data_IF_585338903972
#
_entry.id   IF_585338903972
#
_cell.length_a   1.000
_cell.length_b   1.000
_cell.length_c   1.000
_cell.angle_alpha   90.00
_cell.angle_beta   90.00
_cell.angle_gamma   90.00
#
_symmetry.space_group_name_H-M   'P 1'
#
loop_
_entity.id
_entity.type
_entity.pdbx_description
1 polymer ?
#
# COMPACT_ATOMS: atom_id res chain seq x y z
N UNK A 1 17.15 17.75 -2.71
CA UNK A 1 17.15 18.56 -4.42
C UNK A 1 17.74 19.86 -4.21
N UNK A 2 18.86 20.79 -4.72
CA UNK A 2 19.33 21.75 -4.53
C UNK A 2 19.06 22.79 -5.55
N UNK A 3 17.58 23.59 -5.59
CA UNK A 3 16.85 24.96 -6.44
C UNK A 3 17.41 26.37 -5.85
N UNK A 4 16.64 27.09 -5.43
CA UNK A 4 16.88 28.24 -5.27
C UNK A 4 16.79 28.34 -3.37
N UNK A 5 15.99 27.13 -2.96
CA UNK A 5 15.71 27.45 -1.55
C UNK A 5 15.98 25.44 -1.76
N UNK A 6 16.65 25.42 -0.33
CA UNK A 6 16.89 23.65 -0.28
C UNK A 6 15.70 22.85 0.22
N UNK A 7 15.74 21.51 -0.23
CA UNK A 7 14.77 20.76 -0.15
C UNK A 7 14.98 19.31 -0.35
N UNK A 8 15.36 18.37 0.57
CA UNK A 8 16.36 17.53 0.60
C UNK A 8 15.35 16.45 1.96
N UNK A 9 15.95 15.12 1.92
CA UNK A 9 15.22 13.86 2.77
C UNK A 9 13.78 14.05 2.64
N UNK A 10 13.06 14.18 1.52
CA UNK A 10 11.34 14.38 1.25
C UNK A 10 10.91 12.75 1.84
N UNK A 11 9.95 12.35 2.25
CA UNK A 11 9.41 10.86 2.87
C UNK A 11 7.81 10.71 2.62
N UNK A 12 7.48 9.70 2.55
CA UNK A 12 7.84 8.36 2.03
C UNK A 12 8.56 8.32 0.64
N UNK A 13 9.78 7.88 0.60
CA UNK A 13 10.11 7.63 -0.73
C UNK A 13 10.75 6.03 -0.60
N UNK A 14 10.19 5.23 -1.92
CA UNK A 14 10.31 3.83 -1.70
C UNK A 14 11.88 4.13 -3.23
N UNK A 15 12.83 3.23 -2.52
CA UNK A 15 13.69 2.72 -3.78
C UNK A 15 14.26 4.09 -4.41
N UNK A 16 14.30 4.95 -3.76
CA UNK A 16 14.94 6.26 -4.69
C UNK A 16 13.87 6.89 -5.62
N UNK A 17 12.42 6.81 -5.18
CA UNK A 17 11.66 7.00 -6.01
C UNK A 17 11.02 6.34 -7.29
N UNK A 18 11.82 5.07 -7.01
CA UNK A 18 11.42 4.17 -8.58
C UNK A 18 10.00 3.67 -8.51
N UNK A 19 9.67 2.97 -7.04
CA UNK A 19 8.63 2.14 -7.09
C UNK A 19 7.50 3.42 -5.76
N UNK A 20 6.42 3.05 -6.27
CA UNK A 20 5.65 3.77 -5.32
C UNK A 20 5.49 3.64 -3.78
N UNK A 21 5.58 4.71 -2.89
CA UNK A 21 5.02 4.33 -1.59
C UNK A 21 3.40 3.96 -1.62
N UNK A 22 3.05 3.23 -0.34
CA UNK A 22 1.57 2.56 -0.30
C UNK A 22 0.65 3.73 0.64
N UNK A 23 -0.69 3.86 0.42
CA UNK A 23 -1.70 3.67 1.54
C UNK A 23 -2.68 3.49 1.12
N UNK A 24 -4.02 3.20 1.80
CA UNK A 24 -5.06 3.01 1.55
C UNK A 24 -6.10 4.51 1.95
N UNK A 25 -7.27 4.42 1.49
CA UNK A 25 -8.24 5.62 1.22
C UNK A 25 -8.42 5.74 2.81
N UNK A 26 -8.20 7.31 3.30
CA UNK A 26 -8.70 7.51 4.37
C UNK A 26 -7.38 7.40 5.27
N UNK A 27 -6.41 7.55 4.79
CA UNK A 27 -5.11 6.76 5.81
C UNK A 27 -4.42 8.37 6.04
N UNK A 28 -4.43 8.52 6.95
CA UNK A 28 -3.35 9.63 6.92
C UNK A 28 -1.69 9.26 7.14
N UNK A 29 -1.45 10.11 5.97
CA UNK A 29 -0.07 9.62 5.37
C UNK A 29 0.88 11.01 5.79
N UNK A 30 2.05 11.06 6.56
CA UNK A 30 2.81 11.81 7.23
C UNK A 30 4.02 12.18 5.67
N UNK A 31 3.84 13.20 5.32
CA UNK A 31 4.88 13.70 4.50
C UNK A 31 6.04 14.48 5.09
N UNK A 32 6.89 14.60 4.83
CA UNK A 32 7.90 14.91 5.82
C UNK A 32 9.49 15.59 4.88
N UNK A 33 10.05 16.68 4.71
CA UNK A 33 10.91 17.13 3.80
C UNK A 33 12.30 17.97 4.92
N UNK A 34 13.15 17.84 4.69
CA UNK A 34 14.04 19.42 5.60
C UNK A 34 14.01 20.27 3.98
N UNK A 35 13.70 21.47 4.54
CA UNK A 35 13.88 22.52 4.02
C UNK A 35 14.63 23.77 4.55
N UNK A 36 15.48 24.04 3.92
CA UNK A 36 16.30 25.23 4.06
C UNK A 36 16.56 26.62 2.95
N UNK A 37 17.31 27.61 4.32
CA UNK A 37 17.98 28.93 2.77
C UNK A 37 19.33 29.74 3.25
N UNK A 38 19.90 29.88 2.53
CA UNK A 38 21.01 31.27 2.75
C UNK A 38 20.65 31.97 4.00
N UNK A 39 21.29 32.13 4.81
CA UNK A 39 21.35 33.95 6.09
C UNK A 39 19.80 33.27 7.05
N UNK A 40 19.24 34.07 7.28
CA UNK A 40 18.82 34.02 9.09
C UNK A 40 17.00 34.04 8.87
N UNK A 41 16.45 33.93 7.28
CA UNK A 41 14.86 34.88 6.69
C UNK A 41 14.57 33.29 7.16
N UNK A 42 12.94 33.21 7.44
CA UNK A 42 12.26 31.97 7.43
C UNK A 42 12.20 31.96 6.51
N UNK A 43 11.82 30.16 6.01
CA UNK A 43 11.14 29.50 5.00
C UNK A 43 10.09 28.78 5.39
N UNK A 44 9.35 28.44 4.47
CA UNK A 44 8.41 27.92 4.73
C UNK A 44 8.00 26.43 3.76
N UNK A 45 7.13 26.07 3.98
CA UNK A 45 6.99 24.48 2.64
C UNK A 45 5.40 24.06 2.78
N UNK A 46 5.05 24.00 1.60
CA UNK A 46 3.92 22.95 1.50
C UNK A 46 3.78 22.00 0.96
N UNK A 47 3.38 20.72 0.95
CA UNK A 47 2.88 19.76 -0.19
C UNK A 47 1.99 19.69 -0.85
N UNK A 48 2.06 19.53 -1.94
CA UNK A 48 0.97 19.88 -3.45
C UNK A 48 1.06 18.31 -3.68
N UNK A 49 0.02 17.81 -3.55
CA UNK A 49 -0.44 16.65 -3.93
C UNK A 49 -1.85 16.29 -5.10
N UNK A 50 -2.09 15.36 -5.57
CA UNK A 50 -3.24 15.33 -6.79
C UNK A 50 -3.44 13.31 -7.03
N UNK A 51 -4.58 13.28 -7.06
CA UNK A 51 -4.71 11.71 -7.04
C UNK A 51 -5.65 11.93 -8.51
N UNK A 52 -6.34 10.39 -8.44
CA UNK A 52 -6.54 9.90 -9.96
C UNK A 52 -7.93 11.09 -10.50
N UNK A 53 -8.36 12.12 -9.62
CA UNK A 53 -9.56 13.32 -10.34
C UNK A 53 -8.20 14.55 -10.90
N UNK A 54 -7.02 14.33 -11.02
CA UNK A 54 -5.75 15.29 -11.11
C UNK A 54 -6.05 16.86 -10.57
N UNK A 55 -7.33 16.92 -9.01
CA UNK A 55 -7.32 18.25 -8.66
C UNK A 55 -6.61 18.00 -7.74
N UNK A 56 -4.90 19.03 -7.76
CA UNK A 56 -3.92 19.80 -6.89
C UNK A 56 -4.79 20.34 -5.64
N UNK A 57 -4.11 19.58 -4.45
CA UNK A 57 -4.29 20.30 -3.26
C UNK A 57 -2.83 20.32 -2.61
N UNK A 58 -3.51 21.01 -1.69
CA UNK A 58 -2.15 22.04 -0.77
C UNK A 58 -2.20 21.64 0.29
N UNK A 59 -1.34 21.56 1.31
CA UNK A 59 -1.01 21.48 2.52
C UNK A 59 0.13 21.83 3.33
N UNK A 60 0.10 22.61 3.76
CA UNK A 60 1.34 23.66 5.16
C UNK A 60 1.88 22.46 5.41
N UNK A 61 3.26 22.59 5.18
CA UNK A 61 3.68 21.60 6.33
C UNK A 61 4.57 22.96 7.72
N UNK A 62 4.62 22.28 9.00
CA UNK A 62 5.01 22.77 9.99
C UNK A 62 6.22 22.21 10.66
N UNK A 63 7.38 22.91 10.97
CA UNK A 63 8.59 22.82 11.46
C UNK A 63 8.09 21.59 12.80
N UNK A 64 9.21 20.77 12.87
CA UNK A 64 8.86 19.72 13.51
C UNK A 64 10.17 19.90 14.54
N UNK A 65 10.38 20.06 16.00
CA UNK A 65 11.82 19.89 16.42
C UNK A 65 11.97 21.53 16.27
N UNK A 66 13.19 21.42 16.46
CA UNK A 66 13.96 22.92 16.76
C UNK A 66 15.64 22.71 16.39
N UNK A 67 15.51 23.98 15.04
CA UNK A 67 16.73 23.69 14.67
C UNK A 67 17.44 23.02 13.84
N UNK A 68 16.17 22.06 13.65
CA UNK A 68 16.55 20.67 12.58
C UNK A 68 16.47 21.08 10.98
N UNK A 69 15.31 21.98 10.50
CA UNK A 69 15.01 22.40 9.10
C UNK A 69 14.13 21.21 8.79
N UNK A 70 13.24 20.22 9.81
CA UNK A 70 12.68 19.48 9.35
C UNK A 70 11.18 19.95 9.39
N UNK A 71 10.69 19.90 8.47
CA UNK A 71 8.70 20.18 8.08
C UNK A 71 8.17 18.91 7.78
N UNK A 72 7.24 18.93 8.32
CA UNK A 72 6.11 17.89 8.48
C UNK A 72 4.77 18.37 8.06
N UNK A 73 3.86 17.94 7.00
CA UNK A 73 2.43 17.67 7.01
C UNK A 73 1.74 16.14 6.79
N UNK A 74 0.46 16.04 6.96
CA UNK A 74 -0.38 14.98 6.82
C UNK A 74 -1.39 15.33 5.78
N UNK A 75 -1.19 14.45 4.19
CA UNK A 75 -2.32 14.36 3.50
C UNK A 75 -3.19 12.58 3.71
N UNK A 76 -4.66 12.90 3.43
CA UNK A 76 -5.29 11.97 3.50
C UNK A 76 -5.85 11.82 2.07
N UNK A 77 -5.59 10.93 1.31
CA UNK A 77 -6.28 10.32 0.11
C UNK A 77 -7.15 9.57 0.16
N UNK A 78 -7.96 10.28 -0.47
CA UNK A 78 -9.77 10.18 -0.47
C UNK A 78 -10.52 8.83 -1.47
N UNK A 79 -9.50 8.46 -2.54
CA UNK A 79 -9.61 8.14 -3.45
C UNK A 79 -9.14 6.50 -4.05
N UNK A 80 -9.19 5.57 -4.38
CA UNK A 80 -7.88 4.21 -4.60
C UNK A 80 -7.93 4.56 -5.92
N UNK A 81 -6.59 4.74 -6.48
CA UNK A 81 -5.73 4.62 -7.78
C UNK A 81 -4.18 5.58 -7.66
N UNK A 82 -3.41 5.75 -8.39
CA UNK A 82 -2.07 6.57 -8.37
C UNK A 82 -2.08 7.99 -8.15
N UNK A 83 -1.49 8.37 -6.35
CA UNK A 83 -1.43 9.69 -6.51
C UNK A 83 -0.04 10.22 -6.53
N UNK A 84 0.52 11.58 -6.51
CA UNK A 84 1.58 12.12 -6.44
C UNK A 84 1.77 12.90 -5.56
N UNK A 85 2.47 13.02 -5.29
CA UNK A 85 3.17 14.47 -3.88
C UNK A 85 4.35 15.37 -4.58
N UNK A 86 4.49 16.30 -4.22
CA UNK A 86 5.70 16.79 -4.12
C UNK A 86 5.94 17.67 -2.71
N UNK A 87 7.11 18.79 -2.33
CA UNK A 87 6.94 20.10 -1.80
C UNK A 87 7.44 20.70 -2.19
N UNK A 88 6.85 21.66 -1.55
CA UNK A 88 7.55 23.20 -1.96
C UNK A 88 8.25 24.12 -1.50
N UNK A 89 8.54 25.02 -1.55
CA UNK A 89 9.55 25.90 -0.55
C UNK A 89 9.53 26.90 -1.42
N UNK A 90 9.52 27.80 -0.30
CA UNK A 90 9.35 29.35 -0.06
C UNK A 90 9.67 30.25 0.48
N UNK A 91 10.42 31.57 0.53
CA UNK A 91 10.85 32.50 1.32
C UNK A 91 9.88 33.16 1.68
N UNK A 92 9.87 33.05 2.97
CA UNK A 92 8.70 33.57 3.77
C UNK A 92 8.58 35.10 4.28
N UNK A 93 8.47 36.12 4.22
CA UNK A 93 9.20 37.22 4.08
C UNK A 93 7.77 37.29 5.40
N UNK A 94 6.88 37.26 5.45
CA UNK A 94 5.96 37.60 6.18
C UNK A 94 5.94 37.44 7.65
N UNK A 95 6.75 35.94 7.72
CA UNK A 95 7.15 35.15 9.19
C UNK A 95 8.66 36.36 9.63
N UNK A 96 9.76 36.17 8.79
CA UNK A 96 10.48 37.08 8.64
C UNK A 96 10.72 38.38 9.49
N UNK A 97 9.71 39.42 8.34
CA UNK A 97 9.38 40.38 9.06
C UNK A 97 8.35 40.69 10.36
N UNK A 98 7.83 39.67 10.77
CA UNK A 98 6.74 39.98 11.56
C UNK A 98 8.11 39.56 12.97
N UNK A 99 8.83 38.56 12.93
CA UNK A 99 10.02 38.15 13.81
C UNK A 99 10.51 39.31 14.48
N UNK A 100 11.51 40.16 12.89
CA UNK A 100 11.91 41.04 12.89
C UNK A 100 11.81 42.28 13.64
N UNK A 101 10.71 43.08 13.63
CA UNK A 101 9.83 44.15 14.03
C UNK A 101 9.64 43.44 15.66
N UNK A 102 9.18 42.34 16.35
CA UNK A 102 9.16 42.37 17.24
C UNK A 102 10.24 42.09 18.23
N UNK A 103 11.36 41.19 17.92
CA UNK A 103 12.45 41.36 18.54
C UNK A 103 13.28 43.28 18.88
N UNK A 104 12.80 43.90 17.66
CA UNK A 104 13.27 44.78 17.75
C UNK A 104 12.13 46.17 18.41
N UNK A 105 10.87 45.74 18.78
CA UNK A 105 10.37 46.45 19.34
C UNK A 105 10.24 46.18 21.11
N UNK A 106 10.80 44.71 21.40
CA UNK A 106 11.61 44.38 22.84
C UNK A 106 12.58 44.97 22.80
N UNK A 107 13.59 45.34 22.14
CA UNK A 107 14.82 45.95 22.32
C UNK A 107 14.67 47.43 22.50
N UNK A 108 13.44 47.89 22.60
CA UNK A 108 13.24 49.77 22.82
C UNK A 108 13.27 50.31 21.37
N UNK A 109 13.53 50.02 20.25
CA UNK A 109 13.59 50.84 19.04
C UNK A 109 12.02 51.43 18.92
N UNK A 110 12.27 52.66 18.45
CA UNK A 110 11.20 53.67 18.10
C UNK A 110 10.89 53.35 16.72
N UNK A 111 9.48 54.05 16.46
CA UNK A 111 9.26 54.44 15.26
C UNK A 111 10.07 54.95 14.13
N UNK A 112 10.84 55.51 14.85
CA UNK A 112 11.50 56.37 13.57
C UNK A 112 12.86 55.65 12.95
N UNK A 113 13.43 54.13 13.98
CA UNK A 113 14.48 53.26 13.45
C UNK A 113 13.63 52.46 13.27
N UNK A 114 12.40 52.17 13.11
CA UNK A 114 11.30 50.96 12.41
C UNK A 114 11.01 51.79 11.58
N UNK A 115 11.07 52.64 10.81
CA UNK A 115 10.42 53.50 9.94
C UNK A 115 10.35 52.33 8.39
N UNK A 116 11.66 51.93 8.01
CA UNK A 116 11.57 51.04 6.42
C UNK A 116 10.91 49.53 7.25
N UNK A 117 11.26 49.33 7.90
CA UNK A 117 10.51 47.87 8.62
C UNK A 117 8.97 47.97 8.62
N UNK A 118 8.35 49.21 9.30
CA UNK A 118 6.63 49.24 9.41
C UNK A 118 6.58 49.15 7.66
N UNK A 119 7.43 50.11 6.57
CA UNK A 119 7.13 49.91 5.47
C UNK A 119 7.09 48.94 4.17
N UNK A 120 7.93 48.33 4.54
CA UNK A 120 7.87 46.48 4.08
C UNK A 120 6.98 46.21 5.03
N UNK A 121 6.66 45.56 5.95
CA UNK A 121 5.57 45.22 6.91
C UNK A 121 3.79 45.48 5.50
N UNK A 122 3.90 46.69 5.22
CA UNK A 122 3.02 47.49 4.30
C UNK A 122 3.00 46.86 3.27
N UNK A 123 3.91 46.60 2.26
CA UNK A 123 3.88 46.44 0.97
C UNK A 123 4.20 44.94 0.81
N UNK A 124 4.19 43.79 1.99
CA UNK A 124 3.98 42.56 2.40
C UNK A 124 2.46 42.24 2.22
N UNK A 125 2.23 43.02 3.07
CA UNK A 125 -0.07 43.67 3.46
C UNK A 125 -0.25 43.39 1.73
N UNK A 126 0.27 44.49 1.13
CA UNK A 126 -0.53 45.34 0.15
C UNK A 126 -0.48 44.20 -1.28
N UNK A 127 0.66 42.75 -1.30
CA UNK A 127 0.73 42.28 -1.93
C UNK A 127 -0.25 40.73 -2.33
N UNK A 128 -1.08 40.67 -0.93
CA UNK A 128 -2.21 39.92 -0.70
C UNK A 128 -3.54 40.66 -0.46
N UNK A 129 -3.35 42.06 -0.83
CA UNK A 129 -4.87 42.48 -1.23
C UNK A 129 -6.14 42.10 -2.19
N UNK A 130 -6.39 40.92 -1.97
CA UNK A 130 -7.38 40.19 -2.93
C UNK A 130 -8.76 40.66 -2.53
N UNK A 131 -9.74 39.99 -3.25
CA UNK A 131 -11.50 40.97 -3.29
C UNK A 131 -11.86 39.99 -2.66
N UNK A 132 -12.72 40.67 -1.49
CA UNK A 132 -13.83 39.89 -0.12
C UNK A 132 -12.95 40.53 0.63
N UNK A 133 -14.09 40.13 2.06
CA UNK A 133 -13.60 40.58 3.50
C UNK A 133 -12.23 40.37 3.75
N UNK A 134 -10.83 40.02 3.68
CA UNK A 134 -9.78 39.67 3.39
C UNK A 134 -8.94 40.75 3.36
N UNK A 135 -9.60 41.70 2.31
CA UNK A 135 -9.38 43.29 1.38
C UNK A 135 -8.99 43.83 2.57
N UNK A 136 -10.20 44.48 2.94
CA UNK A 136 -10.28 45.40 3.98
C UNK A 136 -9.32 44.92 5.36
N UNK A 137 -9.51 43.78 6.04
CA UNK A 137 -8.41 43.43 6.90
C UNK A 137 -6.76 43.79 6.75
N UNK A 138 -6.59 43.69 6.05
CA UNK A 138 -5.16 43.22 5.15
C UNK A 138 -4.03 45.33 4.99
N UNK A 139 -5.39 45.70 4.30
CA UNK A 139 -5.66 46.80 3.69
C UNK A 139 -5.48 48.01 5.00
N UNK A 140 -6.46 47.69 6.00
CA UNK A 140 -6.24 48.44 6.92
C UNK A 140 -5.20 48.33 8.29
N UNK A 141 -4.29 46.88 7.92
CA UNK A 141 -3.45 46.74 8.65
C UNK A 141 -2.14 47.61 8.00
N UNK A 142 -2.15 47.52 6.84
CA UNK A 142 -1.10 48.13 5.94
C UNK A 142 -1.15 49.80 6.28
N UNK A 143 -2.44 50.30 6.15
CA UNK A 143 -2.43 51.66 6.57
C UNK A 143 -2.23 52.01 7.96
N UNK A 144 -2.64 51.37 8.80
CA UNK A 144 -2.15 51.13 10.57
C UNK A 144 -0.38 51.06 10.11
N UNK A 145 0.07 50.54 9.80
CA UNK A 145 1.92 50.30 9.74
C UNK A 145 2.01 52.13 8.92
N UNK A 146 1.26 52.44 7.93
CA UNK A 146 2.49 53.35 7.32
C UNK A 146 1.48 54.99 8.08
N UNK A 147 0.71 54.70 9.31
CA UNK A 147 0.25 56.04 10.18
C UNK A 147 0.95 56.62 10.98
N UNK A 148 1.76 58.00 10.53
CA UNK A 148 2.97 58.38 11.04
C UNK A 148 2.40 59.13 12.61
N UNK A 149 0.81 59.00 12.68
CA UNK A 149 0.33 60.01 13.31
C UNK A 149 -0.28 59.01 14.78
N UNK A 150 0.36 57.56 14.50
CA UNK A 150 -0.32 56.70 15.57
C UNK A 150 1.27 56.12 16.47
N UNK A 151 0.89 55.76 17.87
CA UNK A 151 1.99 55.32 18.19
C UNK A 151 2.41 53.70 17.81
N UNK A 152 4.15 53.83 17.90
CA UNK A 152 4.29 52.40 17.28
C UNK A 152 3.19 50.68 17.83
N UNK A 153 3.37 51.00 18.85
CA UNK A 153 2.25 49.81 19.55
C UNK A 153 1.17 49.72 18.95
N UNK A 154 0.63 51.10 18.34
CA UNK A 154 -0.90 51.17 17.55
C UNK A 154 -0.85 50.58 16.14
N UNK A 155 0.13 51.25 15.39
CA UNK A 155 0.92 50.76 14.40
C UNK A 155 1.11 49.49 13.81
N UNK A 156 1.42 48.54 14.61
CA UNK A 156 1.49 47.40 14.63
C UNK A 156 0.91 46.35 14.97
N UNK A 157 -0.17 46.74 15.76
CA UNK A 157 -1.52 46.39 16.52
C UNK A 157 -2.00 45.11 15.84
N UNK A 158 -2.64 45.89 14.52
CA UNK A 158 -3.56 45.07 13.34
C UNK A 158 -2.74 44.38 12.35
N UNK A 159 -1.62 44.36 12.38
CA UNK A 159 -0.28 43.22 11.72
C UNK A 159 -0.09 42.01 12.36
N UNK A 160 0.17 42.29 14.01
CA UNK A 160 0.63 41.33 15.12
C UNK A 160 -0.86 40.91 15.35
N UNK A 161 -1.97 41.25 14.73
CA UNK A 161 -3.31 40.38 15.32
C UNK A 161 -3.72 39.31 14.94
N UNK A 162 -4.34 38.34 15.82
CA UNK A 162 -4.39 37.13 14.86
C UNK A 162 -5.30 36.72 13.93
N UNK A 163 -5.51 37.93 13.47
CA UNK A 163 -6.86 37.45 11.99
C UNK A 163 -6.03 37.70 10.75
N UNK A 164 -4.91 38.76 10.71
CA UNK A 164 -4.05 38.91 9.91
C UNK A 164 -2.85 37.76 10.07
N UNK A 165 -2.61 37.23 11.00
CA UNK A 165 -1.95 36.11 10.88
C UNK A 165 -2.33 34.92 10.91
N UNK A 166 -3.42 34.72 10.92
CA UNK A 166 -4.41 33.78 10.34
C UNK A 166 -4.21 33.51 8.87
N UNK A 167 -4.53 35.03 8.31
CA UNK A 167 -4.97 34.97 6.79
C UNK A 167 -3.34 34.84 6.17
N UNK A 168 -2.11 35.51 6.76
CA UNK A 168 -0.95 35.64 6.12
C UNK A 168 -0.87 33.56 5.99
N UNK A 169 -1.09 33.41 6.80
CA UNK A 169 -0.87 31.67 6.95
C UNK A 169 -1.71 31.01 5.66
N UNK A 170 -2.64 31.05 5.46
CA UNK A 170 -3.71 30.52 4.69
C UNK A 170 -3.08 30.97 3.37
N UNK A 171 -3.33 32.34 2.84
CA UNK A 171 -2.84 32.49 1.79
C UNK A 171 -1.41 33.86 1.77
N UNK A 172 -0.09 33.10 1.91
CA UNK A 172 1.07 33.86 2.05
C UNK A 172 1.45 34.22 1.26
N UNK A 173 2.23 35.25 1.25
CA UNK A 173 3.30 35.87 0.16
C UNK A 173 4.42 34.65 -0.09
N UNK A 174 4.45 34.15 -1.66
CA UNK A 174 5.20 33.24 -1.66
C UNK A 174 6.84 33.93 -2.71
N UNK A 175 7.70 34.14 -2.31
CA UNK A 175 8.56 34.17 -2.81
C UNK A 175 9.60 33.31 -3.07
N UNK A 176 10.32 32.98 -4.04
CA UNK A 176 11.74 32.36 -4.19
C UNK A 176 10.82 30.86 -4.44
N UNK A 177 9.82 30.62 -4.78
CA UNK A 177 9.11 29.50 -4.76
C UNK A 177 10.03 27.96 -5.83
N UNK A 178 10.50 27.05 -4.83
CA UNK A 178 10.91 26.11 -5.45
C UNK A 178 10.48 25.09 -5.59
N UNK A 179 10.21 24.40 -6.55
CA UNK A 179 9.42 23.22 -6.29
C UNK A 179 9.98 21.71 -6.51
N UNK A 180 9.26 21.09 -6.00
CA UNK A 180 10.26 19.88 -5.46
C UNK A 180 9.88 18.84 -6.29
N UNK A 181 10.73 17.59 -6.16
CA UNK A 181 10.08 16.31 -7.38
C UNK A 181 9.28 15.85 -7.16
N UNK A 182 8.42 14.83 -7.89
CA UNK A 182 7.14 14.36 -7.32
C UNK A 182 7.49 13.09 -6.95
N UNK A 183 6.74 12.44 -5.73
CA UNK A 183 6.96 11.12 -5.53
C UNK A 183 5.45 10.53 -5.49
N UNK A 184 5.77 9.07 -5.80
CA UNK A 184 4.01 8.59 -6.15
C UNK A 184 3.69 7.53 -5.24
N UNK A 185 2.81 7.38 -4.85
CA UNK A 185 1.63 6.81 -3.55
C UNK A 185 0.81 6.06 -4.23
N UNK A 186 0.69 4.43 -4.44
CA UNK A 186 -0.33 3.47 -4.89
C UNK A 186 -1.54 3.73 -3.74
N UNK A 187 -2.81 4.43 -3.67
CA UNK A 187 -3.62 4.28 -2.65
C UNK A 187 -5.01 2.58 -3.01
N UNK A 188 -4.47 1.85 -2.33
CA UNK A 188 -5.55 0.98 -1.93
C UNK A 188 -6.95 1.35 -1.06
N UNK A 189 -7.63 0.40 -1.80
CA UNK A 189 -9.04 0.17 -0.64
C UNK A 189 -8.61 -0.41 0.75
N UNK A 190 -9.18 0.13 2.04
CA UNK A 190 -8.62 -0.29 3.37
C UNK A 190 -8.88 -1.19 3.49
N UNK A 191 -8.99 -2.29 3.15
CA UNK A 191 -8.92 -3.98 3.20
C UNK A 191 -7.31 -4.39 3.09
N UNK A 192 -6.89 -3.51 2.16
CA UNK A 192 -5.10 -3.28 1.99
C UNK A 192 -4.48 -3.59 3.20
N UNK A 193 -5.20 -2.23 4.02
CA UNK A 193 -4.51 -2.50 5.53
C UNK A 193 -4.87 -3.11 7.12
N UNK A 194 -6.34 -2.97 6.55
CA UNK A 194 -7.15 -3.35 7.61
C UNK A 194 -7.70 -5.04 7.35
N UNK A 195 -7.73 -5.59 8.13
CA UNK A 195 -8.81 -6.75 8.07
C UNK A 195 -8.64 -7.99 8.87
N UNK A 196 -9.81 -8.50 9.31
CA UNK A 196 -9.21 -10.27 9.72
C UNK A 196 -9.21 -11.22 9.29
N UNK A 197 -8.44 -12.55 8.65
CA UNK A 197 -8.36 -13.28 7.81
C UNK A 197 -8.77 -14.83 8.57
N UNK A 198 -9.70 -15.44 8.22
CA UNK A 198 -9.85 -17.02 8.54
C UNK A 198 -9.14 -17.62 7.28
N UNK A 199 -8.56 -18.86 7.62
CA UNK A 199 -8.32 -19.89 6.58
C UNK A 199 -9.24 -20.78 6.91
N UNK A 200 -10.30 -21.60 5.85
CA UNK A 200 -11.16 -22.63 5.94
C UNK A 200 -10.19 -23.37 4.88
N UNK A 201 -10.45 -25.11 5.14
CA UNK A 201 -10.66 -25.57 4.27
C UNK A 201 -12.24 -26.54 3.52
N UNK A 202 -12.27 -25.55 2.22
CA UNK A 202 -13.73 -26.10 1.20
C UNK A 202 -14.28 -27.57 1.96
N UNK A 203 -12.82 -29.03 1.73
CA UNK A 203 -13.36 -29.89 1.57
C UNK A 203 -13.61 -30.68 2.81
N UNK A 204 -12.69 -29.64 4.16
CA UNK A 204 -12.94 -30.42 5.92
C UNK A 204 -14.81 -30.20 6.21
N UNK A 205 -15.49 -29.18 5.43
CA UNK A 205 -16.92 -28.60 5.73
C UNK A 205 -18.02 -29.56 5.71
N UNK A 206 -17.69 -30.71 5.04
CA UNK A 206 -19.08 -31.99 4.74
C UNK A 206 -19.21 -32.69 6.14
N UNK A 207 -18.53 -32.50 7.09
CA UNK A 207 -19.34 -33.44 8.61
C UNK A 207 -18.51 -34.61 8.40
N UNK A 208 -19.09 -35.37 8.83
CA UNK A 208 -19.29 -37.36 8.92
C UNK A 208 -20.46 -38.14 8.50
N UNK A 209 -19.94 -39.20 8.11
CA UNK A 209 -21.10 -39.78 7.62
C UNK A 209 -21.98 -40.90 8.67
N UNK A 210 -22.96 -41.97 8.59
CA UNK A 210 -23.20 -42.54 9.33
C UNK A 210 -22.25 -43.67 9.92
N UNK A 211 -20.73 -43.91 9.60
CA UNK A 211 -20.09 -44.54 9.99
C UNK A 211 -18.68 -43.72 10.98
N UNK A 212 -19.06 -42.59 10.70
CA UNK A 212 -17.92 -41.39 11.56
C UNK A 212 -16.85 -41.16 10.81
N UNK A 213 -17.13 -41.80 9.51
CA UNK A 213 -16.19 -41.61 8.40
C UNK A 213 -16.05 -39.50 8.07
N UNK A 214 -14.91 -39.03 8.19
CA UNK A 214 -15.12 -37.91 7.21
C UNK A 214 -15.71 -37.73 5.88
N UNK A 215 -16.28 -37.16 5.69
CA UNK A 215 -17.02 -36.55 4.02
C UNK A 215 -16.63 -35.51 3.78
N UNK A 216 -16.22 -35.62 2.13
CA UNK A 216 -15.82 -34.85 1.41
C UNK A 216 -16.62 -33.49 1.37
N UNK A 217 -16.66 -32.23 1.91
CA UNK A 217 -17.59 -31.13 1.68
C UNK A 217 -17.38 -30.53 0.22
N UNK A 218 -18.44 -30.11 0.69
CA UNK A 218 -18.19 -28.93 -1.20
C UNK A 218 -18.38 -27.57 -1.22
N UNK A 219 -18.57 -27.01 -1.98
CA UNK A 219 -18.56 -24.74 -1.89
C UNK A 219 -20.18 -25.09 -1.20
N UNK A 220 -21.22 -25.86 -1.16
CA UNK A 220 -22.55 -25.85 -0.55
C UNK A 220 -22.61 -25.74 0.70
N UNK A 221 -21.51 -26.73 1.54
CA UNK A 221 -21.28 -26.84 2.75
C UNK A 221 -20.58 -25.71 3.24
N UNK A 222 -19.70 -25.31 2.68
CA UNK A 222 -18.61 -24.65 3.05
C UNK A 222 -19.72 -23.20 2.84
N UNK A 223 -20.26 -22.60 2.39
CA UNK A 223 -21.47 -21.73 2.29
C UNK A 223 -22.12 -21.39 3.59
N UNK A 224 -22.27 -22.47 4.18
CA UNK A 224 -22.79 -22.84 5.83
C UNK A 224 -22.08 -22.46 6.99
N UNK A 225 -20.92 -22.60 6.71
CA UNK A 225 -19.32 -22.72 7.18
C UNK A 225 -19.31 -21.65 7.43
N UNK A 226 -19.11 -20.51 6.51
CA UNK A 226 -19.27 -18.99 6.78
C UNK A 226 -20.11 -17.94 7.63
N UNK A 227 -20.97 -18.57 8.14
CA UNK A 227 -21.55 -18.10 9.16
C UNK A 227 -21.00 -18.15 10.62
N UNK A 228 -20.37 -19.36 10.64
CA UNK A 228 -19.50 -19.29 12.52
C UNK A 228 -18.04 -18.17 11.65
N UNK A 229 -17.58 -18.25 10.40
CA UNK A 229 -16.65 -17.09 10.27
C UNK A 229 -16.53 -15.94 10.77
N UNK A 230 -18.28 -15.53 9.99
CA UNK A 230 -18.85 -13.83 9.95
C UNK A 230 -18.90 -13.16 11.44
N UNK A 231 -19.09 -14.86 12.61
CA UNK A 231 -19.87 -14.42 13.93
C UNK A 231 -18.54 -14.28 14.79
N UNK A 232 -17.60 -14.42 14.25
CA UNK A 232 -15.96 -14.31 14.93
C UNK A 232 -15.91 -13.46 14.65
N UNK A 233 -16.23 -12.18 13.44
CA UNK A 233 -16.12 -10.87 13.48
C UNK A 233 -14.96 -10.83 12.27
N UNK A 234 -14.55 -12.00 11.49
CA UNK A 234 -13.54 -11.61 10.20
C UNK A 234 -14.54 -11.41 9.15
N UNK A 235 -13.33 -10.22 8.30
CA UNK A 235 -13.75 -10.26 7.21
C UNK A 235 -13.38 -10.46 5.79
N UNK A 236 -12.50 -11.31 5.80
CA UNK A 236 -12.06 -12.07 4.79
C UNK A 236 -11.50 -13.53 5.11
N UNK A 237 -12.47 -14.76 4.21
CA UNK A 237 -12.15 -15.88 4.36
C UNK A 237 -11.19 -16.49 3.33
N UNK A 238 -9.99 -16.97 3.48
CA UNK A 238 -8.86 -17.63 2.80
C UNK A 238 -9.56 -18.82 2.33
N UNK A 239 -9.52 -19.31 1.17
CA UNK A 239 -9.30 -21.01 0.52
C UNK A 239 -7.82 -21.65 0.19
N UNK A 240 -7.86 -22.58 0.52
CA UNK A 240 -6.41 -22.97 -0.41
C UNK A 240 -7.25 -23.37 -1.57
N UNK A 241 -6.31 -23.95 -2.35
CA UNK A 241 -7.01 -24.23 -3.87
C UNK A 241 -7.89 -25.08 -4.03
N UNK A 242 -8.95 -24.64 -4.48
CA UNK A 242 -10.10 -25.50 -5.24
C UNK A 242 -10.18 -25.99 -6.19
N UNK A 243 -9.18 -26.28 -7.28
CA UNK A 243 -8.97 -27.20 -8.09
C UNK A 243 -8.64 -28.52 -8.31
N UNK A 244 -9.05 -29.39 -9.26
CA UNK A 244 -8.76 -31.02 -9.32
C UNK A 244 -7.13 -31.13 -9.27
N UNK A 245 -6.96 -32.30 -7.96
CA UNK A 245 -5.69 -32.64 -7.21
C UNK A 245 -5.33 -33.69 -7.64
N UNK A 246 -4.24 -33.67 -8.50
CA UNK A 246 -3.25 -34.72 -8.97
C UNK A 246 -3.05 -35.70 -8.09
N UNK A 247 -3.28 -37.09 -9.24
CA UNK A 247 -3.13 -38.62 -9.05
C UNK A 247 -2.00 -39.30 -8.95
N UNK A 248 -1.11 -38.59 -9.76
CA UNK A 248 0.58 -39.03 -10.29
C UNK A 248 1.19 -38.21 -8.71
N UNK A 249 2.15 -39.43 -8.51
CA UNK A 249 2.97 -38.60 -7.37
C UNK A 249 2.30 -38.42 -6.37
N UNK A 250 1.05 -38.12 -5.91
CA UNK A 250 0.12 -37.94 -4.52
C UNK A 250 0.45 -38.50 -3.74
N UNK A 251 0.06 -37.19 -2.53
CA UNK A 251 0.83 -37.32 -1.51
C UNK A 251 0.01 -38.53 -0.58
N UNK A 252 -0.23 -39.13 0.29
CA UNK A 252 -1.20 -39.46 1.40
C UNK A 252 -1.14 -38.77 2.81
N UNK A 253 -1.84 -39.37 3.94
CA UNK A 253 -1.76 -38.90 4.90
C UNK A 253 -1.02 -38.51 6.03
N UNK A 254 -0.85 -37.79 6.73
CA UNK A 254 0.78 -37.28 7.30
C UNK A 254 2.12 -37.22 6.71
N UNK A 255 1.86 -36.62 5.32
CA UNK A 255 3.07 -36.12 4.09
C UNK A 255 3.73 -37.78 3.68
N UNK A 256 2.95 -38.73 3.65
CA UNK A 256 3.28 -39.89 3.12
C UNK A 256 3.45 -39.98 1.77
N UNK A 257 4.55 -40.79 0.97
CA UNK A 257 4.63 -40.83 -0.56
C UNK A 257 3.59 -41.82 -1.36
N UNK A 258 3.21 -42.62 -0.33
CA UNK A 258 2.77 -43.84 -0.85
C UNK A 258 1.00 -43.40 -0.15
N UNK A 259 0.35 -42.85 -1.28
CA UNK A 259 -1.36 -42.57 -0.58
C UNK A 259 -2.20 -43.74 -0.60
N UNK A 260 -2.97 -44.19 -0.19
CA UNK A 260 -4.36 -44.87 0.08
C UNK A 260 -5.16 -44.91 -1.06
N UNK A 261 -6.09 -45.62 -1.39
CA UNK A 261 -7.14 -45.35 -2.39
C UNK A 261 -7.67 -44.22 -2.18
N UNK A 262 -8.14 -44.23 -1.20
CA UNK A 262 -9.08 -42.68 -0.56
C UNK A 262 -8.55 -41.97 0.00
N UNK A 263 -7.27 -41.23 -0.02
CA UNK A 263 -6.49 -40.05 0.22
C UNK A 263 -6.62 -38.69 -0.85
N UNK A 264 -7.01 -37.80 -0.25
CA UNK A 264 -7.46 -36.57 -1.18
C UNK A 264 -6.35 -35.58 -1.70
N UNK A 265 -5.30 -36.07 -1.02
CA UNK A 265 -4.15 -35.48 -1.70
C UNK A 265 -3.58 -34.13 -0.87
N UNK A 266 -2.60 -33.32 -1.50
CA UNK A 266 -2.71 -31.69 -1.06
C UNK A 266 -3.00 -30.57 -2.04
N UNK A 267 -3.87 -29.90 -1.55
CA UNK A 267 -5.11 -29.23 -2.96
C UNK A 267 -3.66 -28.29 -3.65
N UNK A 268 -2.52 -28.12 -3.34
CA UNK A 268 -1.52 -27.61 -3.90
C UNK A 268 -1.05 -28.37 -5.14
N UNK A 269 -1.37 -29.66 -5.20
CA UNK A 269 -0.63 -30.42 -6.50
C UNK A 269 -1.76 -30.30 -7.58
N UNK A 270 -2.33 -29.35 -8.29
CA UNK A 270 -3.02 -28.54 -8.56
C UNK A 270 -2.73 -29.50 -10.14
N UNK A 271 -3.87 -29.74 -10.46
CA UNK A 271 -4.01 -30.53 -11.55
C UNK A 271 -4.39 -31.60 -11.85
N UNK A 272 -5.25 -32.51 -12.88
CA UNK A 272 -5.66 -33.78 -13.16
C UNK A 272 -6.62 -33.58 -14.70
N UNK A 273 -6.52 -34.57 -14.88
CA UNK A 273 -7.67 -35.12 -16.21
C UNK A 273 -8.99 -34.32 -15.89
N UNK A 274 -9.25 -33.77 -14.89
CA UNK A 274 -10.52 -33.40 -14.39
C UNK A 274 -10.62 -31.74 -14.69
N UNK A 275 -9.39 -31.15 -15.18
CA UNK A 275 -8.82 -29.61 -15.39
C UNK A 275 -7.50 -29.11 -14.35
N UNK A 276 -7.29 -27.86 -14.71
CA UNK A 276 -6.22 -27.29 -14.14
C UNK A 276 -6.83 -25.95 -12.87
N UNK A 277 -5.88 -24.62 -13.12
CA UNK A 277 -5.84 -23.50 -12.57
C UNK A 277 -7.69 -22.54 -12.65
N UNK A 278 -8.36 -23.36 -13.80
CA UNK A 278 -9.74 -22.64 -14.51
C UNK A 278 -10.58 -23.32 -14.25
N UNK A 279 -9.99 -24.87 -13.52
CA UNK A 279 -11.34 -25.64 -12.79
C UNK A 279 -11.55 -25.71 -11.30
N UNK A 280 -13.12 -26.07 -11.08
CA UNK A 280 -12.95 -26.55 -9.56
C UNK A 280 -13.78 -28.01 -9.44
N UNK A 281 -12.60 -28.49 -8.34
CA UNK A 281 -12.46 -29.64 -8.16
C UNK A 281 -13.84 -30.50 -8.35
N UNK A 282 -14.10 -31.72 -9.00
CA UNK A 282 -15.69 -32.35 -8.91
C UNK A 282 -16.41 -32.27 -7.72
N UNK A 283 -15.29 -32.96 -7.34
CA UNK A 283 -16.25 -33.10 -5.52
C UNK A 283 -16.88 -31.76 -4.64
N UNK A 284 -16.27 -30.77 -4.84
CA UNK A 284 -16.26 -29.41 -4.38
C UNK A 284 -17.51 -29.24 -4.95
N UNK A 285 -18.25 -28.93 -6.42
CA UNK A 285 -19.08 -28.73 -6.97
C UNK A 285 -18.52 -28.02 -8.07
N UNK A 286 -18.98 -26.91 -8.80
CA UNK A 286 -19.66 -25.98 -10.30
C UNK A 286 -19.39 -24.72 -9.71
N UNK A 287 -18.85 -23.36 -11.56
CA UNK A 287 -18.78 -22.70 -10.83
C UNK A 287 -20.01 -21.62 -10.03
N UNK A 288 -21.05 -22.26 -10.74
CA UNK A 288 -22.73 -22.17 -9.79
C UNK A 288 -22.38 -21.99 -8.71
N UNK A 289 -21.87 -22.83 -8.41
CA UNK A 289 -21.19 -23.26 -6.68
C UNK A 289 -20.68 -21.73 -5.76
N UNK A 290 -19.61 -21.92 -7.06
CA UNK A 290 -18.56 -20.96 -6.45
C UNK A 290 -19.77 -19.21 -6.44
N UNK A 291 -20.22 -19.23 -7.19
CA UNK A 291 -20.98 -17.91 -7.57
C UNK A 291 -21.43 -17.55 -6.09
N UNK A 292 -22.85 -18.72 -5.63
CA UNK A 292 -23.64 -19.01 -4.85
C UNK A 292 -22.83 -18.65 -3.35
N UNK A 293 -21.70 -19.15 -3.35
CA UNK A 293 -20.75 -19.23 -2.54
C UNK A 293 -20.09 -17.81 -2.12
N UNK A 294 -19.52 -16.96 -3.17
CA UNK A 294 -19.49 -15.90 -3.13
C UNK A 294 -19.84 -14.63 -2.73
N UNK A 295 -21.45 -14.67 -3.24
CA UNK A 295 -22.63 -14.18 -2.87
C UNK A 295 -23.07 -14.45 -1.49
N UNK A 296 -22.97 -15.55 -0.84
CA UNK A 296 -22.74 -15.57 0.54
C UNK A 296 -22.09 -15.07 1.48
N UNK A 297 -20.87 -15.39 1.16
CA UNK A 297 -19.84 -14.61 1.90
C UNK A 297 -20.07 -13.16 1.69
N UNK A 298 -20.28 -12.12 0.72
CA UNK A 298 -20.34 -10.85 0.85
C UNK A 298 -21.81 -10.51 1.36
N UNK A 299 -23.15 -11.21 1.52
CA UNK A 299 -23.99 -11.24 2.13
C UNK A 299 -23.84 -11.01 3.56
N UNK A 300 -22.56 -11.90 4.14
CA UNK A 300 -22.35 -11.89 5.41
C UNK A 300 -21.27 -10.78 5.59
N UNK A 301 -20.65 -9.97 5.05
CA UNK A 301 -19.44 -9.07 5.15
C UNK A 301 -18.22 -9.54 4.95
N UNK A 302 -18.16 -10.93 4.71
CA UNK A 302 -16.77 -11.16 3.87
C UNK A 302 -16.99 -11.27 2.39
N UNK A 303 -15.14 -11.26 2.27
CA UNK A 303 -14.57 -11.22 1.25
C UNK A 303 -13.82 -12.92 1.05
N UNK A 304 -13.81 -13.30 -0.42
CA UNK A 304 -13.14 -14.20 -0.44
C UNK A 304 -11.79 -14.25 -1.07
N UNK A 305 -10.98 -14.80 0.13
CA UNK A 305 -9.30 -14.61 -0.79
C UNK A 305 -9.25 -16.12 -1.36
N UNK A 306 -8.38 -16.59 -2.06
CA UNK A 306 -8.18 -17.86 -3.23
C UNK A 306 -6.51 -17.75 -3.12
N UNK A 307 -6.08 -19.09 -2.84
CA UNK A 307 -4.44 -19.23 -3.40
C UNK A 307 -4.56 -19.55 -4.54
N UNK A 308 -3.45 -18.54 -4.91
CA UNK A 308 -2.89 -18.72 -6.32
C UNK A 308 -1.51 -19.34 -6.23
N UNK A 309 -1.36 -20.14 -6.32
CA UNK A 309 0.07 -21.14 -6.36
C UNK A 309 0.06 -21.66 -8.01
N UNK A 310 1.11 -20.76 -8.74
CA UNK A 310 1.45 -21.32 -9.79
C UNK A 310 2.57 -22.25 -10.00
N UNK A 311 1.94 -23.30 -9.83
CA UNK A 311 2.54 -24.91 -9.95
C UNK A 311 1.84 -25.77 -10.62
N UNK A 312 2.00 -27.49 -11.00
CA UNK A 312 1.72 -28.15 -11.21
C UNK A 312 1.76 -29.48 -11.51
N UNK A 313 0.60 -30.70 -10.79
CA UNK A 313 0.91 -31.71 -11.01
C UNK A 313 0.90 -32.19 -11.75
N UNK A 314 2.09 -33.45 -11.90
CA UNK A 314 2.60 -34.32 -13.42
C UNK A 314 1.20 -34.65 -14.01
N UNK A 315 0.10 -34.76 -13.47
CA UNK A 315 -1.13 -34.98 -14.57
C UNK A 315 -2.34 -33.90 -14.79
N UNK A 316 -1.40 -32.73 -14.80
CA UNK A 316 -2.14 -31.25 -15.00
C UNK A 316 -2.10 -31.34 -16.76
N UNK A 317 -2.93 -30.57 -17.30
CA UNK A 317 -3.00 -30.27 -18.19
C UNK A 317 -1.84 -29.93 -19.09
N UNK A 318 -1.61 -28.88 -18.88
CA UNK A 318 0.01 -28.07 -18.58
C UNK A 318 1.49 -29.18 -18.91
N UNK A 319 1.46 -30.10 -18.27
CA UNK A 319 2.42 -31.08 -18.02
C UNK A 319 2.39 -31.43 -19.68
N UNK A 320 1.60 -31.68 -20.41
CA UNK A 320 1.43 -32.54 -21.46
C UNK A 320 1.23 -31.70 -22.43
N UNK A 321 0.48 -30.39 -22.56
CA UNK A 321 -0.19 -29.98 -23.62
C UNK A 321 1.09 -28.09 -23.63
N UNK A 322 2.03 -28.23 -22.75
CA UNK A 322 2.87 -26.89 -22.61
C UNK A 322 4.46 -27.04 -21.78
N UNK A 323 4.92 -28.08 -22.60
CA UNK A 323 5.74 -28.70 -21.91
C UNK A 323 6.89 -27.06 -21.67
N UNK A 324 6.66 -26.27 -22.51
CA UNK A 324 7.49 -25.18 -22.57
C UNK A 324 7.54 -24.29 -20.92
N UNK A 325 6.55 -24.51 -20.47
CA UNK A 325 6.19 -24.20 -19.10
C UNK A 325 6.98 -24.39 -18.10
N UNK A 326 7.68 -25.52 -18.50
CA UNK A 326 8.76 -26.36 -17.49
C UNK A 326 9.64 -26.68 -18.01
N UNK A 327 11.02 -27.22 -17.01
CA UNK A 327 12.25 -27.23 -17.31
C UNK A 327 12.21 -28.83 -17.82
N UNK A 328 12.21 -29.16 -18.60
CA UNK A 328 12.57 -30.14 -19.48
C UNK A 328 14.49 -31.08 -19.09
N UNK A 329 14.35 -31.96 -18.29
CA UNK A 329 15.93 -32.38 -18.00
C UNK A 329 15.61 -33.37 -19.10
N UNK A 330 17.51 -33.68 -19.48
CA UNK A 330 18.36 -34.46 -20.68
C UNK A 330 17.25 -35.28 -21.14
N UNK A 331 16.70 -36.04 -20.00
CA UNK A 331 16.27 -37.19 -20.09
C UNK A 331 14.37 -37.53 -20.92
N UNK A 332 14.48 -36.23 -20.80
CA UNK A 332 12.50 -36.21 -21.02
C UNK A 332 11.89 -35.91 -19.98
N UNK A 333 12.25 -35.86 -18.62
CA UNK A 333 11.23 -35.62 -17.62
C UNK A 333 11.74 -34.53 -16.89
N UNK A 334 11.07 -33.84 -15.97
CA UNK A 334 10.81 -32.75 -15.16
C UNK A 334 10.83 -33.16 -13.93
N UNK A 335 12.30 -32.51 -12.83
CA UNK A 335 11.99 -32.17 -11.91
C UNK A 335 11.34 -32.12 -11.10
N UNK A 336 10.85 -32.62 -9.65
CA UNK A 336 9.80 -32.00 -8.74
C UNK A 336 10.57 -30.67 -7.98
N UNK A 337 9.09 -30.17 -7.27
CA UNK A 337 9.40 -28.92 -6.60
C UNK A 337 10.47 -29.34 -5.36
N UNK A 338 11.13 -28.74 -4.72
CA UNK A 338 11.83 -28.79 -3.96
C UNK A 338 12.18 -26.95 -2.66
N UNK A 339 11.63 -26.50 -1.44
CA UNK A 339 12.00 -25.92 -1.32
C UNK A 339 13.06 -26.14 0.15
N UNK A 340 13.76 -26.11 0.43
CA UNK A 340 15.37 -27.10 0.97
C UNK A 340 14.84 -26.75 2.52
N UNK A 341 14.63 -27.22 3.57
CA UNK A 341 14.47 -28.88 3.39
C UNK A 341 13.40 -29.88 3.06
N UNK A 342 12.36 -28.91 2.29
CA UNK A 342 10.99 -29.62 1.65
C UNK A 342 11.65 -29.84 0.64
N UNK A 343 10.55 -31.16 0.30
CA UNK A 343 10.29 -31.77 -0.74
C UNK A 343 9.14 -32.06 -1.33
N UNK A 344 8.91 -31.93 -2.81
CA UNK A 344 7.40 -32.01 -3.20
C UNK A 344 6.93 -32.29 -4.29
N UNK A 345 7.18 -33.83 -4.25
CA UNK A 345 7.35 -35.02 -4.90
C UNK A 345 5.87 -35.18 -6.03
N UNK A 346 4.86 -34.66 -5.46
CA UNK A 346 3.82 -34.41 -6.45
C UNK A 346 3.23 -33.13 -7.11
N UNK A 347 4.36 -32.33 -7.01
CA UNK A 347 4.52 -30.85 -7.90
C UNK A 347 5.90 -30.42 -8.84
N UNK A 348 5.74 -30.16 -9.84
CA UNK A 348 6.55 -29.24 -11.24
C UNK A 348 6.36 -27.89 -11.24
N UNK A 349 7.55 -27.50 -10.89
CA UNK A 349 7.70 -25.82 -10.91
C UNK A 349 7.57 -24.79 -12.29
N UNK A 350 6.78 -24.33 -12.54
CA UNK A 350 6.74 -23.56 -13.92
C UNK A 350 7.83 -22.16 -14.03
N UNK A 351 8.45 -22.57 -15.31
CA UNK A 351 9.86 -22.43 -15.73
C UNK A 351 9.07 -20.44 -16.74
N UNK A 352 9.66 -20.02 -15.69
CA UNK A 352 8.95 -18.58 -16.95
C UNK A 352 9.95 -17.66 -17.77
N UNK A 353 11.43 -18.43 -18.41
CA UNK A 353 12.18 -18.20 -18.96
C UNK A 353 12.04 -18.68 -20.64
N UNK A 354 11.53 -19.89 -20.74
CA UNK A 354 11.77 -20.94 -21.64
C UNK A 354 10.57 -19.88 -22.98
N UNK A 355 8.94 -19.51 -22.85
CA UNK A 355 8.16 -18.87 -23.44
C UNK A 355 7.67 -18.03 -22.05
N UNK A 356 7.82 -16.38 -22.36
CA UNK A 356 7.95 -15.71 -21.06
C UNK A 356 6.54 -15.35 -21.63
N UNK A 357 6.09 -14.96 -22.31
CA UNK A 357 5.27 -14.34 -23.02
C UNK A 357 3.97 -15.39 -22.90
N UNK A 358 3.78 -16.53 -23.61
CA UNK A 358 2.59 -17.34 -23.00
C UNK A 358 2.49 -17.25 -21.63
N UNK A 359 3.42 -18.17 -21.06
CA UNK A 359 2.70 -18.21 -19.40
C UNK A 359 2.61 -16.68 -18.77
N UNK A 360 2.89 -15.68 -19.18
CA UNK A 360 2.71 -14.50 -18.89
C UNK A 360 1.04 -14.14 -19.35
N UNK A 361 0.76 -14.22 -20.20
CA UNK A 361 -0.78 -14.17 -20.49
C UNK A 361 -1.77 -15.45 -20.28
N UNK A 362 -1.18 -16.46 -19.82
CA UNK A 362 -2.04 -17.58 -19.28
C UNK A 362 -2.44 -17.57 -17.82
N UNK A 363 -1.17 -16.72 -16.91
CA UNK A 363 -1.27 -16.91 -15.48
C UNK A 363 -2.29 -15.38 -15.28
N UNK A 364 -2.10 -14.38 -16.32
CA UNK A 364 -3.33 -13.14 -16.11
C UNK A 364 -4.70 -14.06 -16.81
N UNK A 365 -4.72 -14.94 -17.72
CA UNK A 365 -6.40 -15.07 -17.86
C UNK A 365 -6.75 -15.97 -16.90
N UNK A 366 -5.99 -16.99 -16.72
CA UNK A 366 -6.07 -18.02 -15.23
C UNK A 366 -6.82 -16.71 -13.96
N UNK A 367 -5.78 -15.65 -13.24
CA UNK A 367 -6.26 -15.00 -12.68
C UNK A 367 -7.84 -13.68 -12.94
N UNK A 368 -7.64 -13.64 -13.90
CA UNK A 368 -9.34 -12.71 -14.30
C UNK A 368 -10.30 -13.95 -14.38
N UNK A 369 -9.91 -15.14 -14.66
CA UNK A 369 -11.06 -16.09 -14.81
C UNK A 369 -11.82 -15.93 -12.68
N UNK A 370 -10.77 -16.21 -11.95
CA UNK A 370 -11.62 -16.17 -10.46
C UNK A 370 -12.25 -14.56 -10.33
N UNK A 371 -11.22 -13.42 -10.76
CA UNK A 371 -12.15 -12.11 -10.66
C UNK A 371 -13.56 -11.75 -11.20
N UNK A 372 -14.09 -12.40 -12.51
CA UNK A 372 -15.12 -12.50 -13.04
C UNK A 372 -16.02 -13.72 -12.17
N UNK A 373 -15.44 -14.55 -11.20
CA UNK A 373 -16.78 -15.03 -10.22
C UNK A 373 -16.75 -14.54 -9.18
N UNK A 374 -15.80 -13.24 -8.86
CA UNK A 374 -15.90 -12.26 -7.37
C UNK A 374 -15.03 -12.19 -6.36
N UNK A 375 -14.18 -12.87 -6.75
CA UNK A 375 -12.64 -13.05 -5.82
C UNK A 375 -12.05 -12.07 -6.22
N UNK A 376 -11.85 -11.31 -5.00
CA UNK A 376 -10.86 -10.16 -5.18
C UNK A 376 -9.69 -9.47 -4.24
N UNK A 377 -9.81 -10.74 -3.82
CA UNK A 377 -8.01 -11.17 -2.96
C UNK A 377 -7.51 -12.55 -3.41
N UNK A 378 -6.47 -12.64 -3.88
CA UNK A 378 -5.36 -13.31 -3.86
C UNK A 378 -4.27 -13.73 -2.66
N UNK A 379 -3.94 -14.92 -2.37
CA UNK A 379 -3.09 -15.21 -1.15
C UNK A 379 -1.94 -16.35 -2.26
N UNK A 380 -0.74 -15.33 -2.68
CA UNK A 380 0.02 -15.92 -3.78
C UNK A 380 0.94 -16.81 -3.08
N UNK A 381 1.02 -18.15 -3.06
CA UNK A 381 1.90 -19.22 -2.84
C UNK A 381 3.44 -18.85 -2.86
N UNK A 382 4.11 -18.68 -2.12
CA UNK A 382 5.68 -18.91 -2.29
C UNK A 382 5.92 -17.94 -3.39
N UNK A 383 5.89 -16.64 -3.58
CA UNK A 383 5.97 -15.68 -4.85
C UNK A 383 7.57 -15.37 -4.75
N UNK A 384 8.37 -15.51 -3.75
CA UNK A 384 9.59 -15.61 -4.09
C UNK A 384 10.68 -16.61 -4.90
N UNK A 385 9.92 -17.71 -5.00
CA UNK A 385 10.62 -18.82 -5.82
C UNK A 385 9.94 -18.63 -7.43
N UNK A 386 9.37 -17.54 -7.93
CA UNK A 386 8.99 -16.71 -9.39
C UNK A 386 9.73 -15.31 -9.66
N UNK A 387 9.78 -15.41 -10.74
CA UNK A 387 10.61 -14.07 -11.40
C UNK A 387 10.22 -12.79 -10.47
N UNK A 388 10.11 -11.57 -9.84
CA UNK A 388 9.50 -10.24 -9.58
C UNK A 388 9.36 -9.69 -10.66
N UNK A 389 9.78 -9.70 -11.78
CA UNK A 389 9.20 -8.82 -12.81
C UNK A 389 8.02 -9.17 -13.14
N UNK A 390 7.84 -10.50 -13.40
CA UNK A 390 6.59 -11.62 -13.52
C UNK A 390 5.41 -11.05 -12.62
N UNK A 391 5.55 -10.77 -11.18
CA UNK A 391 4.73 -9.94 -10.43
C UNK A 391 4.25 -8.51 -10.62
N UNK A 392 5.27 -7.76 -10.78
CA UNK A 392 5.20 -6.51 -10.95
C UNK A 392 4.42 -6.32 -11.96
N UNK A 393 4.61 -7.05 -13.11
CA UNK A 393 3.58 -7.13 -14.31
C UNK A 393 2.57 -7.36 -14.24
N UNK A 394 2.05 -8.53 -13.64
CA UNK A 394 0.99 -9.48 -13.53
C UNK A 394 0.15 -8.52 -12.51
N UNK A 395 0.57 -7.95 -11.26
CA UNK A 395 0.15 -7.13 -10.47
C UNK A 395 -0.49 -5.78 -11.38
N UNK A 396 0.31 -5.27 -12.14
CA UNK A 396 0.15 -4.26 -12.49
C UNK A 396 -0.79 -4.03 -13.45
N UNK A 397 -0.81 -4.99 -14.41
CA UNK A 397 -1.98 -5.41 -15.49
C UNK A 397 -3.26 -5.83 -14.74
N UNK A 398 -3.57 -6.16 -14.02
CA UNK A 398 -4.46 -6.82 -12.98
C UNK A 398 -5.36 -5.64 -12.05
N UNK A 399 -4.50 -4.29 -11.94
CA UNK A 399 -4.63 -3.78 -11.07
C UNK A 399 -5.14 -1.98 -12.24
N UNK A 400 -4.68 -2.17 -13.33
CA UNK A 400 -5.08 -1.16 -14.28
C UNK A 400 -6.42 -1.28 -14.99
N UNK A 401 -7.33 -2.80 -14.82
CA UNK A 401 -8.70 -3.04 -15.33
C UNK A 401 -9.38 -3.22 -13.93
N UNK A 402 -8.78 -4.31 -12.83
CA UNK A 402 -9.29 -3.93 -11.24
C UNK A 402 -9.09 -3.69 -9.98
N UNK A 403 -8.62 -2.25 -9.72
CA UNK A 403 -7.79 -1.57 -8.75
C UNK A 403 -7.68 -2.26 -7.35
N UNK A 404 -9.31 -2.86 -7.27
CA UNK A 404 -9.58 -3.49 -6.09
C UNK A 404 -9.15 -4.36 -5.70
N UNK A 405 -8.53 -5.37 -6.59
CA UNK A 405 -8.06 -6.55 -6.34
C UNK A 405 -6.43 -6.55 -5.40
N UNK A 406 -6.35 -7.20 -4.42
CA UNK A 406 -5.53 -7.17 -3.62
C UNK A 406 -5.00 -8.16 -3.83
N UNK A 407 -3.61 -8.83 -3.24
CA UNK A 407 -2.57 -9.97 -3.02
C UNK A 407 -1.47 -9.79 -1.73
N UNK A 408 -1.69 -10.96 -1.71
CA UNK A 408 -1.07 -11.01 -0.42
C UNK A 408 0.24 -11.85 -0.67
N UNK A 409 1.59 -12.02 -0.50
CA UNK A 409 2.97 -12.40 -0.02
C UNK A 409 2.82 -13.55 0.37
N UNK A 410 2.85 -15.03 0.29
CA UNK A 410 2.99 -16.01 1.20
C UNK A 410 4.85 -15.89 1.50
N UNK A 411 5.30 -15.35 1.69
CA UNK A 411 7.21 -15.05 1.19
C UNK A 411 7.95 -15.25 2.73
N UNK A 412 7.92 -16.22 3.10
CA UNK A 412 9.17 -16.34 4.17
C UNK A 412 10.29 -16.95 4.06
N UNK A 413 11.08 -15.51 3.19
CA UNK A 413 12.19 -15.41 2.84
C UNK A 413 12.85 -14.20 3.24
N UNK A 414 14.36 -14.10 2.98
CA UNK A 414 15.02 -12.95 4.05
C UNK A 414 14.66 -11.40 3.57
N UNK A 415 14.80 -10.86 4.10
CA UNK A 415 14.33 -9.48 4.39
C UNK A 415 14.15 -8.88 2.54
N UNK A 416 15.56 -8.62 2.49
CA UNK A 416 16.17 -8.19 0.66
C UNK A 416 14.57 -8.53 -0.11
N UNK A 417 14.67 -9.84 -0.02
CA UNK A 417 13.32 -10.44 -1.13
C UNK A 417 11.88 -10.03 -0.47
N UNK A 418 12.06 -10.52 0.50
CA UNK A 418 10.16 -10.01 1.48
C UNK A 418 9.57 -8.77 1.10
N UNK A 419 10.83 -7.37 1.14
CA UNK A 419 10.70 -6.27 1.09
C UNK A 419 10.56 -5.97 -0.05
N UNK A 420 11.63 -6.68 -1.10
CA UNK A 420 11.62 -6.59 -2.81
C UNK A 420 9.75 -6.84 -3.35
N UNK A 421 9.69 -8.05 -2.84
CA UNK A 421 8.14 -7.86 -3.09
C UNK A 421 7.21 -7.15 -3.09
N UNK A 422 6.98 -6.61 -1.69
CA UNK A 422 6.51 -5.86 -1.64
C UNK A 422 6.28 -4.33 -2.33
N UNK A 423 7.63 -3.76 -2.82
CA UNK A 423 8.21 -3.02 -3.61
C UNK A 423 7.26 -3.31 -4.59
N UNK A 424 7.59 -4.34 -5.28
CA UNK A 424 6.99 -4.92 -6.28
C UNK A 424 5.96 -4.99 -6.94
N UNK A 425 4.66 -4.71 -5.70
CA UNK A 425 3.19 -4.17 -5.94
C UNK A 425 2.59 -4.99 -4.94
N UNK A 426 2.47 -6.13 -4.71
CA UNK A 426 2.45 -6.91 -3.30
C UNK A 426 1.68 -6.26 -2.33
N UNK A 427 0.20 -6.25 -1.81
CA UNK A 427 -0.48 -5.54 -1.38
C UNK A 427 -0.18 -5.76 0.51
N UNK A 428 0.03 -7.01 0.65
CA UNK A 428 0.47 -7.44 2.06
C UNK A 428 1.82 -8.72 1.92
N UNK A 429 2.22 -8.84 3.11
CA UNK A 429 3.17 -9.65 3.72
C UNK A 429 2.80 -10.42 4.14
N UNK A 430 3.19 -11.51 4.62
CA UNK A 430 3.24 -12.75 5.52
C UNK A 430 4.61 -12.01 6.05
N UNK A 431 4.59 -12.67 7.49
CA UNK A 431 5.76 -11.98 8.17
C UNK A 431 6.51 -13.02 9.05
N UNK A 432 7.76 -12.55 9.31
CA UNK A 432 8.48 -13.54 10.79
C UNK A 432 7.78 -13.76 12.02
N UNK A 433 6.40 -13.31 11.77
CA UNK A 433 5.78 -12.98 13.37
C UNK A 433 5.70 -14.62 14.14
N UNK A 434 5.58 -15.95 13.53
CA UNK A 434 5.81 -16.71 14.23
C UNK A 434 6.94 -17.14 14.83
N UNK A 435 7.62 -16.60 14.66
CA UNK A 435 8.86 -16.61 15.03
C UNK A 435 9.96 -15.73 15.70
N UNK A 436 8.94 -14.41 16.44
CA UNK A 436 9.11 -13.61 17.74
C UNK A 436 8.28 -13.71 18.28
N UNK A 437 9.38 -14.54 19.48
CA UNK A 437 8.88 -15.20 20.72
C UNK A 437 8.91 -14.61 22.01
N UNK A 438 10.38 -14.04 22.23
CA UNK A 438 10.78 -13.03 22.99
C UNK A 438 10.57 -11.67 22.55
N UNK A 439 10.29 -10.88 24.09
CA UNK A 439 9.90 -9.41 24.24
C UNK A 439 10.96 -8.60 23.30
N UNK A 440 12.47 -8.80 23.34
CA UNK A 440 13.36 -8.38 22.24
C UNK A 440 13.02 -8.47 20.78
N UNK A 441 12.82 -9.55 20.50
CA UNK A 441 12.36 -9.86 19.52
C UNK A 441 11.15 -8.95 18.59
N UNK A 442 10.48 -9.34 19.40
CA UNK A 442 9.06 -8.10 18.94
C UNK A 442 8.65 -6.58 19.29
N UNK A 443 9.78 -6.08 19.85
CA UNK A 443 10.39 -5.22 19.57
C UNK A 443 11.56 -4.91 18.52
N UNK A 444 11.89 -5.55 18.28
CA UNK A 444 12.83 -5.10 16.39
C UNK A 444 11.98 -5.97 15.42
N UNK A 445 10.40 -6.40 15.40
CA UNK A 445 9.77 -7.33 14.85
C UNK A 445 8.89 -5.56 14.86
N UNK A 446 8.60 -5.09 15.44
CA UNK A 446 7.81 -3.65 15.68
C UNK A 446 8.06 -2.74 15.10
N UNK A 447 9.65 -2.40 15.52
CA UNK A 447 10.35 -1.54 14.49
C UNK A 447 10.84 -1.74 13.09
N UNK A 448 10.86 -2.77 12.72
CA UNK A 448 11.09 -3.37 11.55
C UNK A 448 9.80 -2.63 10.61
N UNK A 449 8.76 -3.00 11.14
CA UNK A 449 7.29 -3.02 10.50
C UNK A 449 7.29 -1.50 10.44
N UNK A 450 7.40 -0.84 11.37
CA UNK A 450 7.29 0.89 11.40
C UNK A 450 8.03 1.53 10.48
N UNK A 451 9.30 0.99 10.51
CA UNK A 451 10.52 1.45 9.05
C UNK A 451 10.45 1.04 8.01
N UNK A 452 9.50 0.01 7.77
CA UNK A 452 8.99 -0.18 6.26
C UNK A 452 7.32 0.16 5.98
N UNK A 453 7.06 0.99 6.61
CA UNK A 453 5.51 0.93 6.52
C UNK A 453 5.29 0.93 5.13
N UNK A 454 5.65 2.51 4.56
CA UNK A 454 5.50 2.55 3.01
C UNK A 454 5.57 2.29 1.97
N UNK A 455 6.52 0.58 2.40
CA UNK A 455 6.56 -0.22 1.27
C UNK A 455 5.99 -1.63 1.55
N UNK A 456 5.36 -1.96 2.21
CA UNK A 456 4.57 -3.05 2.98
C UNK A 456 3.87 -3.18 3.99
N UNK A 457 2.96 -3.91 4.02
CA UNK A 457 1.53 -3.64 4.51
C UNK A 457 1.54 -5.48 5.42
N UNK A 458 1.92 -5.92 7.00
CA UNK A 458 1.85 -7.30 7.46
C UNK A 458 0.78 -7.97 7.56
N UNK A 459 0.27 -8.97 6.60
CA UNK A 459 -0.39 -9.67 7.59
C UNK A 459 0.37 -10.88 8.61
N UNK A 460 -0.20 -10.63 9.67
CA UNK A 460 -0.03 -11.63 10.95
C UNK A 460 -0.95 -12.59 11.37
N UNK A 461 -0.65 -13.63 10.77
CA UNK A 461 -1.61 -15.02 10.61
C UNK A 461 -0.71 -15.83 12.20
N UNK A 462 -1.09 -16.19 13.06
CA UNK A 462 -1.30 -16.28 14.10
C UNK A 462 -1.01 -18.27 14.54
#
# INVERSE_FOLDING_TARGET
MTGRLGIDDVTPEVAGGRDPAKAVVGEHVPVTATVWREGHDAVAATVVWSGPDGTERSTRLAEVGSGLDRFAATIVPDTVGEWTFRVDAWSDPWSTWTHAVMVKMAAGQDSAQLANDLEIGARILDQKVTQGRSKNILKDAAAALRASTLELSERVALALGGEVQQRMHEDPVRELLTEGVPHRLWVDRSRAAFGSWYELFPRSTGGVDKKGLPKHGTLKTTAKALDRVARMGFDVVYFPPIHPVGRVNRKGKDNTLTPGPDDVGSPWAIGSSDGGHDAIHPELGTFKDLDALVKRAKALGLEVALDLALQAAPDHPWASEHPEFFTVLPDGTIAFAENPPKKYQDIYPLNFDNDRDAIYAEMLRVTKVWIDHGVTIFRVDNPHTKPTDFWAWLIAEIKAEHPDVLFLAEAFTRPARLFGLGRAGFTQSYTYFTWRTEKGELLEFAEQLRDHWDESRPNLFV
#
